data_IF_718351547547
#
_entry.id   IF_718351547547
#
_cell.length_a   1.000
_cell.length_b   1.000
_cell.length_c   1.000
_cell.angle_alpha   90.00
_cell.angle_beta   90.00
_cell.angle_gamma   90.00
#
_symmetry.space_group_name_H-M   'P 1'
#
loop_
_entity.id
_entity.type
_entity.pdbx_description
1 polymer ?
#
# COMPACT_ATOMS: atom_id res chain seq x y z
N UNK A 1 -77.01 -14.00 30.98
CA UNK A 1 -76.56 -12.79 30.42
C UNK A 1 -74.90 -11.92 31.36
N UNK A 2 -73.87 -11.99 30.96
CA UNK A 2 -73.34 -11.00 31.61
C UNK A 2 -72.16 -11.26 30.91
N UNK A 3 -71.59 -10.68 29.88
CA UNK A 3 -70.63 -10.87 28.16
C UNK A 3 -69.40 -10.63 29.32
N UNK A 4 -68.39 -11.47 29.13
CA UNK A 4 -66.98 -11.48 29.58
C UNK A 4 -66.20 -10.43 28.80
N UNK A 5 -65.39 -9.45 29.05
CA UNK A 5 -64.83 -8.52 28.23
C UNK A 5 -63.32 -8.92 28.30
N UNK A 6 -62.85 -9.69 27.08
CA UNK A 6 -61.43 -10.01 27.47
C UNK A 6 -60.59 -8.82 26.12
N UNK A 7 -59.65 -8.54 27.56
CA UNK A 7 -58.70 -7.61 27.21
C UNK A 7 -57.58 -7.79 26.21
N UNK A 8 -57.71 -7.36 24.94
CA UNK A 8 -56.25 -8.12 23.95
C UNK A 8 -55.51 -6.89 24.37
N UNK A 9 -54.24 -7.47 24.88
CA UNK A 9 -53.07 -6.61 25.26
C UNK A 9 -52.40 -6.73 23.87
N UNK A 10 -52.31 -6.07 22.61
CA UNK A 10 -50.64 -6.82 21.54
C UNK A 10 -49.81 -5.89 22.35
N UNK A 11 -49.13 -7.10 22.30
CA UNK A 11 -47.77 -6.90 22.67
C UNK A 11 -47.15 -6.63 21.68
N UNK A 12 -46.50 -5.12 21.14
CA UNK A 12 -45.88 -5.19 19.97
C UNK A 12 -44.57 -5.71 20.17
N UNK A 13 -43.92 -7.03 19.61
CA UNK A 13 -42.48 -7.14 19.66
C UNK A 13 -41.71 -6.35 18.59
N UNK A 14 -40.96 -5.29 19.15
CA UNK A 14 -40.18 -4.52 18.21
C UNK A 14 -38.94 -5.24 18.40
N UNK A 15 -38.96 -6.11 16.73
CA UNK A 15 -37.43 -6.80 17.02
C UNK A 15 -36.48 -5.85 16.17
N UNK A 16 -35.72 -6.00 17.49
CA UNK A 16 -34.55 -4.58 17.45
C UNK A 16 -33.36 -5.54 16.54
N UNK A 17 -33.31 -5.88 15.13
CA UNK A 17 -32.39 -6.21 14.32
C UNK A 17 -31.09 -5.38 14.41
N UNK A 18 -30.33 -6.43 15.26
CA UNK A 18 -28.96 -6.46 15.54
C UNK A 18 -28.20 -6.61 14.56
N UNK A 19 -28.04 -5.21 13.39
CA UNK A 19 -27.12 -5.63 12.36
C UNK A 19 -25.71 -5.99 12.67
N UNK A 20 -25.31 -7.35 12.81
CA UNK A 20 -24.53 -7.78 13.13
C UNK A 20 -23.20 -7.59 11.68
N UNK A 21 -22.43 -6.36 12.19
CA UNK A 21 -21.40 -5.75 10.82
C UNK A 21 -20.35 -7.12 10.80
N UNK A 22 -20.83 -8.35 10.00
CA UNK A 22 -19.99 -8.98 9.21
C UNK A 22 -18.20 -8.84 9.03
N UNK A 23 -17.53 -9.24 9.97
CA UNK A 23 -15.79 -8.56 10.09
C UNK A 23 -15.68 -9.23 8.62
N UNK A 24 -15.49 -8.81 7.42
CA UNK A 24 -14.78 -9.33 6.20
C UNK A 24 -13.16 -9.31 6.46
N UNK A 25 -12.84 -10.70 7.05
CA UNK A 25 -11.63 -11.31 6.76
C UNK A 25 -10.58 -10.08 6.22
N UNK A 26 -9.46 -10.02 6.87
CA UNK A 26 -8.67 -9.06 6.34
C UNK A 26 -8.36 -9.53 4.46
N UNK A 27 -8.41 -8.71 3.78
CA UNK A 27 -7.63 -8.43 2.42
C UNK A 27 -6.22 -8.63 1.88
N UNK A 28 -6.09 -10.20 1.85
CA UNK A 28 -4.37 -10.07 1.35
C UNK A 28 -4.05 -9.21 0.28
N UNK A 29 -2.90 -9.28 -0.43
CA UNK A 29 -2.25 -8.92 -0.87
C UNK A 29 -1.44 -8.94 -0.96
N UNK A 30 0.00 -9.03 -2.16
CA UNK A 30 1.23 -9.24 -2.39
C UNK A 30 2.09 -7.88 -2.99
N UNK A 31 3.20 -7.70 -3.00
CA UNK A 31 4.27 -7.30 -3.79
C UNK A 31 5.40 -7.71 -4.37
N UNK A 32 5.81 -8.25 -5.89
CA UNK A 32 7.14 -8.37 -5.67
C UNK A 32 8.22 -6.93 -6.40
N UNK A 33 9.19 -6.44 -5.51
CA UNK A 33 9.43 -5.64 -5.78
C UNK A 33 10.94 -5.65 -6.52
N UNK A 34 10.41 -5.33 -7.99
CA UNK A 34 11.55 -5.28 -8.90
C UNK A 34 12.62 -3.84 -9.45
N UNK A 35 13.74 -4.06 -9.49
CA UNK A 35 15.02 -2.77 -9.36
C UNK A 35 14.64 -2.43 -10.35
N UNK A 36 14.69 -0.84 -9.86
CA UNK A 36 14.93 0.40 -10.65
C UNK A 36 16.29 0.74 -10.49
N UNK A 37 16.72 1.80 -11.46
CA UNK A 37 18.07 2.68 -11.40
C UNK A 37 19.33 1.24 -11.52
N UNK A 38 19.08 0.04 -11.99
CA UNK A 38 19.97 -0.92 -12.26
C UNK A 38 20.57 -1.12 -10.82
N UNK A 39 19.69 -1.07 -9.93
CA UNK A 39 20.07 -0.74 -8.35
C UNK A 39 20.38 -2.34 -8.29
N UNK A 40 19.70 -3.13 -8.37
CA UNK A 40 19.87 -5.00 -7.87
C UNK A 40 18.78 -5.40 -6.83
N UNK A 41 18.46 -4.17 -6.31
CA UNK A 41 17.47 -4.23 -5.24
C UNK A 41 16.11 -5.16 -5.44
N UNK A 42 15.98 -6.38 -4.78
CA UNK A 42 14.86 -6.94 -4.98
C UNK A 42 13.97 -7.36 -3.53
N UNK A 43 13.05 -7.29 -3.53
CA UNK A 43 12.01 -7.98 -2.32
C UNK A 43 11.04 -8.31 -2.56
N UNK A 44 10.36 -8.47 -1.51
CA UNK A 44 8.38 -8.73 -1.38
C UNK A 44 7.94 -8.14 -0.21
N UNK A 45 6.95 -7.95 -0.51
CA UNK A 45 5.81 -6.94 0.41
C UNK A 45 4.45 -7.97 0.55
N UNK A 46 4.39 -7.97 1.75
CA UNK A 46 2.57 -8.88 1.76
C UNK A 46 2.12 -7.58 2.61
N UNK A 47 -0.08 -7.41 2.25
CA UNK A 47 -0.38 -6.51 2.87
C UNK A 47 -1.35 -6.83 3.73
N UNK A 48 -2.11 -6.76 4.57
CA UNK A 48 -3.24 -7.20 5.40
C UNK A 48 -3.94 -5.79 5.61
N UNK A 49 -5.12 -5.49 4.74
CA UNK A 49 -6.21 -5.04 4.67
C UNK A 49 -7.48 -5.54 5.40
N UNK A 50 -7.99 -4.53 6.76
CA UNK A 50 -8.86 -4.94 7.67
C UNK A 50 -10.03 -3.76 7.30
N UNK A 51 -10.50 -3.87 8.06
CA UNK A 51 -11.64 -2.21 8.37
C UNK A 51 -10.63 -1.22 8.19
N UNK A 52 -10.48 -1.05 9.14
CA UNK A 52 -9.53 0.42 9.45
C UNK A 52 -8.09 0.53 9.21
N UNK A 53 -7.58 -1.02 9.45
CA UNK A 53 -5.69 -1.15 9.33
C UNK A 53 -5.34 -1.79 8.46
N UNK A 54 -4.25 -1.34 8.21
CA UNK A 54 -3.45 -1.62 6.87
C UNK A 54 -2.25 -2.36 7.96
N UNK A 55 -1.91 -3.34 7.78
CA UNK A 55 -0.57 -3.93 8.28
C UNK A 55 0.32 -4.37 7.14
N UNK A 56 1.66 -3.49 7.05
CA UNK A 56 2.37 -4.05 5.55
C UNK A 56 3.98 -4.38 6.57
N UNK A 57 4.50 -6.08 5.81
CA UNK A 57 5.69 -6.74 5.74
C UNK A 57 6.57 -6.30 4.76
N UNK A 58 7.49 -5.90 4.47
CA UNK A 58 8.44 -5.82 3.57
C UNK A 58 9.60 -6.30 3.76
N UNK A 59 9.96 -7.46 2.89
CA UNK A 59 11.90 -7.85 2.61
C UNK A 59 12.49 -7.96 1.59
N UNK A 60 13.57 -6.99 1.25
CA UNK A 60 14.22 -6.65 0.39
C UNK A 60 15.50 -6.74 0.99
N UNK A 61 16.65 -7.28 -0.52
CA UNK A 61 18.13 -7.31 -0.06
C UNK A 61 18.65 -6.73 -1.53
N UNK A 62 19.73 -6.57 -0.95
CA UNK A 62 21.03 -6.00 -2.01
C UNK A 62 20.65 -4.27 -1.69
N UNK A 63 19.89 -4.01 -0.93
CA UNK A 63 20.07 -1.94 -0.18
C UNK A 63 21.30 -1.93 0.35
N UNK A 64 21.67 -0.57 -0.03
CA UNK A 64 22.74 -0.07 0.52
C UNK A 64 23.57 -0.45 2.06
N UNK A 65 24.01 -1.35 2.41
CA UNK A 65 24.50 -1.50 3.88
C UNK A 65 24.83 0.10 4.71
N UNK A 66 24.01 0.14 5.97
CA UNK A 66 24.33 1.56 6.47
C UNK A 66 23.48 2.68 6.60
N UNK A 67 22.41 2.56 5.63
CA UNK A 67 21.79 3.60 5.32
C UNK A 67 20.48 3.64 5.25
N UNK A 68 19.44 4.48 5.41
CA UNK A 68 18.07 4.70 5.69
C UNK A 68 17.23 4.15 4.69
N UNK A 69 16.22 3.44 4.13
CA UNK A 69 15.44 2.98 2.64
C UNK A 69 14.25 3.35 3.50
N UNK A 70 13.83 4.85 2.66
CA UNK A 70 11.99 5.21 2.49
C UNK A 70 11.57 4.19 1.75
N UNK A 71 10.49 3.92 1.74
CA UNK A 71 9.32 3.29 1.57
C UNK A 71 7.93 4.38 1.51
N UNK A 72 7.19 3.99 0.34
CA UNK A 72 5.83 4.56 0.18
C UNK A 72 5.22 3.77 -0.72
N UNK A 73 3.15 3.86 0.03
CA UNK A 73 2.93 3.60 -1.22
C UNK A 73 2.38 4.22 -2.19
N UNK A 74 2.68 4.15 -3.38
CA UNK A 74 2.21 5.25 -4.27
C UNK A 74 0.54 5.04 -5.26
N UNK A 75 0.02 6.42 -5.53
CA UNK A 75 -0.80 6.00 -6.68
C UNK A 75 -1.79 6.87 -7.00
N UNK A 76 -1.98 7.21 -8.41
CA UNK A 76 -2.89 7.97 -8.99
C UNK A 76 -3.96 8.49 -8.03
N UNK A 77 -4.47 9.48 -7.94
CA UNK A 77 -5.56 10.59 -7.52
C UNK A 77 -7.03 10.19 -8.23
N UNK A 78 -7.74 10.04 -7.76
CA UNK A 78 -9.18 9.61 -8.59
C UNK A 78 -10.18 10.90 -8.99
N UNK A 79 -10.80 10.80 -9.84
CA UNK A 79 -10.43 9.70 -11.02
C UNK A 79 -9.41 9.90 -12.19
N UNK A 80 -8.75 8.83 -11.92
CA UNK A 80 -7.76 8.85 -12.48
C UNK A 80 -7.48 9.04 -14.22
N UNK A 81 -7.04 10.14 -14.71
CA UNK A 81 -7.02 10.30 -16.06
C UNK A 81 -5.97 9.52 -17.25
N UNK A 82 -5.03 8.59 -16.35
CA UNK A 82 -4.35 7.87 -16.88
C UNK A 82 -4.09 6.24 -16.57
N UNK A 83 -3.51 5.49 -17.49
CA UNK A 83 -3.55 3.96 -16.96
C UNK A 83 -4.64 3.11 -16.15
N UNK A 84 -5.89 4.02 -16.39
CA UNK A 84 -7.05 3.52 -15.81
C UNK A 84 -6.89 3.35 -14.25
N UNK A 85 -6.00 4.68 -13.58
CA UNK A 85 -5.75 4.52 -12.16
C UNK A 85 -4.59 3.44 -11.55
N UNK A 86 -3.94 3.12 -12.16
CA UNK A 86 -3.33 2.28 -11.95
C UNK A 86 -1.45 2.44 -11.89
N UNK A 87 -1.05 2.80 -10.43
CA UNK A 87 0.41 3.20 -10.19
C UNK A 87 1.30 1.93 -11.15
N UNK A 88 2.16 2.76 -11.79
CA UNK A 88 3.04 1.70 -12.40
C UNK A 88 4.69 1.55 -12.44
N UNK A 89 5.37 1.13 -12.34
CA UNK A 89 6.90 1.19 -11.82
C UNK A 89 7.26 1.78 -13.14
N UNK A 90 8.08 2.63 -13.15
CA UNK A 90 9.00 3.38 -14.29
C UNK A 90 10.25 2.28 -14.57
N UNK A 91 10.05 2.47 -15.88
CA UNK A 91 11.24 1.63 -17.08
C UNK A 91 12.23 2.48 -17.46
N UNK A 92 13.47 2.01 -17.62
CA UNK A 92 14.48 3.10 -17.95
C UNK A 92 14.09 4.33 -18.82
N UNK A 93 13.11 3.78 -19.81
CA UNK A 93 12.26 4.97 -20.85
C UNK A 93 11.95 6.16 -20.06
N UNK A 94 12.05 6.48 -18.84
CA UNK A 94 11.23 7.16 -18.33
C UNK A 94 12.65 8.15 -17.64
N UNK A 95 13.91 7.95 -17.73
CA UNK A 95 14.30 8.57 -18.06
C UNK A 95 14.64 9.96 -19.31
N UNK A 96 13.99 11.14 -18.77
CA UNK A 96 13.75 12.66 -19.74
C UNK A 96 15.06 13.39 -20.44
N UNK A 97 15.72 13.20 -19.13
CA UNK A 97 16.69 14.39 -18.75
C UNK A 97 18.18 13.60 -19.75
N UNK A 98 18.27 11.92 -19.93
CA UNK A 98 19.21 11.23 -20.15
C UNK A 98 20.74 11.00 -19.32
N UNK A 99 20.18 11.18 -17.97
CA UNK A 99 21.37 11.14 -16.84
C UNK A 99 21.72 9.33 -16.67
N UNK A 100 21.20 8.92 -16.94
CA UNK A 100 21.08 7.30 -16.68
C UNK A 100 20.43 6.70 -15.61
N UNK A 101 19.52 7.85 -14.85
CA UNK A 101 18.55 7.50 -13.78
C UNK A 101 17.19 7.78 -14.05
N UNK A 102 16.23 7.30 -13.55
CA UNK A 102 15.23 7.82 -13.06
C UNK A 102 14.51 8.07 -11.58
N UNK A 103 14.76 9.99 -11.72
CA UNK A 103 14.35 10.66 -10.36
C UNK A 103 13.26 10.56 -9.76
N UNK A 104 12.72 11.02 -8.94
CA UNK A 104 11.27 10.86 -8.15
C UNK A 104 10.50 11.54 -9.47
N UNK A 105 10.96 12.53 -9.88
CA UNK A 105 9.97 13.88 -11.25
C UNK A 105 9.56 13.23 -12.13
N UNK A 106 10.58 12.27 -12.56
CA UNK A 106 10.45 11.64 -14.02
C UNK A 106 9.54 10.12 -13.42
N UNK A 107 9.89 9.30 -12.25
CA UNK A 107 9.06 8.23 -11.93
C UNK A 107 7.74 8.35 -11.29
N UNK A 108 7.32 9.81 -11.17
CA UNK A 108 5.37 10.20 -10.42
C UNK A 108 4.43 9.77 -11.72
N UNK A 109 5.06 10.36 -12.61
CA UNK A 109 3.87 9.81 -14.04
C UNK A 109 3.31 8.41 -14.18
N UNK A 110 4.89 7.46 -13.78
CA UNK A 110 4.34 6.09 -13.70
C UNK A 110 3.54 5.73 -12.27
N UNK A 111 4.18 6.01 -10.91
CA UNK A 111 3.39 5.51 -9.66
C UNK A 111 2.29 6.36 -9.33
N UNK A 112 2.47 7.91 -9.33
CA UNK A 112 1.97 8.90 -8.83
C UNK A 112 2.56 9.12 -7.30
N UNK A 113 1.59 10.60 -6.87
CA UNK A 113 1.92 11.02 -5.54
C UNK A 113 2.50 9.99 -4.64
N UNK A 114 2.82 10.15 -3.56
CA UNK A 114 2.58 9.30 -2.51
C UNK A 114 1.73 9.51 -1.64
N UNK A 115 1.11 7.94 -1.40
CA UNK A 115 -0.27 8.24 -0.72
C UNK A 115 -0.45 8.24 1.02
N UNK A 116 0.65 6.90 1.15
CA UNK A 116 1.33 6.57 2.30
C UNK A 116 2.66 6.05 2.46
N UNK A 117 3.25 6.99 3.55
CA UNK A 117 4.62 6.89 3.57
C UNK A 117 4.63 5.51 4.58
N UNK A 118 5.63 4.39 4.44
CA UNK A 118 5.26 3.46 5.29
C UNK A 118 7.03 3.53 6.66
N UNK A 119 6.50 4.15 7.50
CA UNK A 119 7.36 5.19 8.52
C UNK A 119 7.29 4.02 9.79
N UNK A 120 7.97 3.89 10.71
CA UNK A 120 9.16 4.51 10.76
C UNK A 120 10.29 3.89 9.86
N UNK A 121 11.29 5.03 9.03
CA UNK A 121 12.12 4.36 8.06
C UNK A 121 13.45 3.41 8.73
N UNK A 122 13.56 1.95 8.21
CA UNK A 122 14.71 1.50 8.99
C UNK A 122 15.97 1.44 8.07
N UNK A 123 17.35 2.14 9.09
CA UNK A 123 18.42 1.66 8.84
C UNK A 123 18.62 0.45 8.33
N UNK A 124 19.40 -0.27 7.61
CA UNK A 124 19.66 -1.76 6.62
C UNK A 124 20.98 -1.86 7.64
N UNK A 125 21.44 -2.94 8.43
CA UNK A 125 23.11 -2.74 8.43
C UNK A 125 24.09 -3.46 7.20
N UNK A 126 23.33 -4.68 7.18
CA UNK A 126 23.79 -5.15 6.11
C UNK A 126 23.20 -5.15 4.93
N UNK A 127 22.15 -4.52 4.48
CA UNK A 127 21.70 -4.21 3.07
C UNK A 127 20.15 -5.04 3.14
N UNK A 128 19.87 -5.91 4.02
CA UNK A 128 18.54 -6.36 4.23
C UNK A 128 17.68 -5.37 4.88
N UNK A 129 16.53 -5.70 4.58
CA UNK A 129 15.32 -4.85 4.99
C UNK A 129 14.74 -5.95 5.45
N UNK A 130 14.19 -5.62 6.70
CA UNK A 130 13.18 -6.42 7.73
C UNK A 130 11.97 -5.27 8.01
N UNK A 131 11.05 -5.39 7.69
CA UNK A 131 10.14 -4.20 7.90
C UNK A 131 8.77 -4.71 8.40
N UNK A 132 8.10 -4.42 9.24
CA UNK A 132 6.25 -4.87 9.69
C UNK A 132 5.91 -3.43 10.47
N UNK A 133 5.27 -3.48 9.70
CA UNK A 133 4.20 -1.89 10.83
C UNK A 133 2.47 -2.03 10.24
N UNK A 134 1.72 -1.52 11.02
CA UNK A 134 0.55 -1.53 11.04
C UNK A 134 0.01 0.09 11.02
N UNK A 135 -0.82 0.49 10.18
CA UNK A 135 -1.10 1.63 10.02
C UNK A 135 -2.57 2.10 10.36
N UNK A 136 -3.50 3.62 11.28
CA UNK A 136 -4.56 3.12 11.14
C UNK A 136 -4.62 4.31 10.88
N UNK A 137 -4.01 5.57 10.29
CA UNK A 137 -4.61 6.83 9.33
C UNK A 137 -4.27 5.95 7.75
N UNK A 138 -5.31 5.93 7.01
CA UNK A 138 -5.12 5.49 5.82
C UNK A 138 -5.96 6.38 4.82
N UNK A 139 -6.16 7.52 5.58
CA UNK A 139 -6.92 8.70 4.51
C UNK A 139 -6.15 8.87 3.25
N UNK A 140 -4.83 8.89 3.16
CA UNK A 140 -4.04 8.89 1.78
C UNK A 140 -4.65 7.95 0.77
N UNK A 141 -5.19 6.72 1.34
CA UNK A 141 -5.33 5.44 0.53
C UNK A 141 -7.06 5.41 -0.01
N UNK A 142 -7.78 6.22 0.44
CA UNK A 142 -8.95 6.14 -0.31
C UNK A 142 -9.49 6.46 -1.25
N UNK A 143 -10.71 5.56 -1.59
CA UNK A 143 -11.00 4.27 -1.08
C UNK A 143 -9.71 3.53 -1.21
N UNK A 144 -10.31 2.92 0.00
CA UNK A 144 -9.02 1.65 0.59
C UNK A 144 -8.96 0.50 -0.23
N UNK A 145 -10.51 -0.01 -0.63
CA UNK A 145 -10.64 -1.12 -1.87
C UNK A 145 -9.99 -1.06 -2.97
N UNK A 146 -8.85 0.07 -3.41
CA UNK A 146 -8.37 0.39 -4.90
C UNK A 146 -6.74 0.13 -4.30
N UNK A 147 -6.52 -0.80 -3.42
CA UNK A 147 -4.65 -1.01 -2.79
C UNK A 147 -4.27 -1.63 -4.51
N UNK A 148 -5.50 -1.97 -5.27
CA UNK A 148 -4.61 -3.11 -6.30
C UNK A 148 -4.48 -2.14 -7.55
N UNK A 149 -4.97 -0.60 -7.28
CA UNK A 149 -4.57 0.46 -8.31
C UNK A 149 -3.26 0.89 -7.74
N UNK A 150 -2.49 0.91 -6.91
CA UNK A 150 -1.08 1.37 -6.18
C UNK A 150 0.23 0.72 -6.24
N UNK A 151 0.81 1.28 -5.84
CA UNK A 151 2.43 0.25 -6.13
C UNK A 151 3.01 1.05 -4.44
N UNK A 152 4.58 -0.46 -4.28
CA UNK A 152 5.54 -0.34 -3.23
C UNK A 152 6.42 0.43 -4.04
N UNK A 153 6.80 1.94 -3.81
CA UNK A 153 8.41 2.35 -4.20
C UNK A 153 9.20 2.52 -3.19
N UNK A 154 10.58 1.37 -3.31
CA UNK A 154 11.08 1.70 -1.97
C UNK A 154 12.39 2.30 -2.63
N UNK A 155 13.36 3.47 -1.86
CA UNK A 155 14.04 4.15 -2.58
C UNK A 155 15.65 4.53 -1.65
N UNK A 156 16.63 5.19 -1.69
CA UNK A 156 17.47 4.94 -1.62
C UNK A 156 18.79 4.75 -1.66
N UNK A 157 20.11 4.94 -2.43
CA UNK A 157 21.32 4.37 -3.21
C UNK A 157 22.28 5.46 -3.51
N UNK A 158 23.67 5.32 -3.29
CA UNK A 158 24.47 6.62 -3.76
C UNK A 158 24.80 6.42 -5.22
N UNK A 159 24.92 7.71 -5.28
CA UNK A 159 24.66 8.23 -6.98
C UNK A 159 26.07 9.23 -6.72
N UNK A 160 27.30 8.83 -7.53
CA UNK A 160 28.69 9.13 -7.35
C UNK A 160 28.94 8.87 -5.84
N UNK A 161 29.22 10.55 -5.17
CA UNK A 161 29.96 10.05 -3.75
C UNK A 161 28.94 10.74 -2.93
N UNK A 162 27.34 10.76 -3.21
CA UNK A 162 26.59 11.16 -2.61
C UNK A 162 25.22 10.39 -1.85
N UNK A 163 24.96 9.73 -1.09
CA UNK A 163 23.55 9.01 -0.47
C UNK A 163 22.30 10.06 -0.82
N UNK A 164 21.24 9.19 -2.06
CA UNK A 164 19.93 10.11 -2.56
C UNK A 164 18.79 9.29 -1.95
N UNK A 165 18.75 9.92 -0.99
CA UNK A 165 17.42 8.81 -0.10
C UNK A 165 16.09 8.63 -0.93
N UNK A 166 15.84 9.64 -1.98
CA UNK A 166 14.80 9.78 -2.69
C UNK A 166 14.71 8.89 -3.78
N UNK A 167 15.92 8.59 -4.72
CA UNK A 167 15.64 7.81 -5.79
C UNK A 167 15.07 6.44 -5.56
N UNK A 168 14.22 6.49 -6.64
CA UNK A 168 13.80 5.32 -6.29
C UNK A 168 14.81 3.65 -6.57
N UNK A 169 14.64 2.69 -6.14
CA UNK A 169 15.66 1.61 -6.12
C UNK A 169 14.88 0.29 -6.34
N UNK A 170 13.73 0.31 -5.92
CA UNK A 170 12.64 -1.05 -6.11
C UNK A 170 11.46 -0.37 -6.34
N UNK A 171 10.53 -1.35 -7.25
CA UNK A 171 9.31 -0.57 -7.48
C UNK A 171 8.35 -2.40 -7.84
N UNK A 172 6.56 -2.53 -7.46
CA UNK A 172 6.31 -3.35 -7.77
C UNK A 172 4.82 -2.96 -7.55
N UNK A 173 3.58 -2.81 -8.11
CA UNK A 173 2.45 -2.99 -8.10
C UNK A 173 1.57 -3.93 -7.15
N UNK A 174 0.57 -3.53 -6.18
CA UNK A 174 -0.13 -4.12 -5.12
C UNK A 174 -1.36 -4.88 -6.18
N UNK A 175 -0.68 -6.16 -5.70
CA UNK A 175 -2.09 -7.44 -6.08
C UNK A 175 -2.71 -8.38 -5.29
N UNK A 176 -3.93 -8.84 -5.51
CA UNK A 176 -4.59 -9.48 -4.46
C UNK A 176 -3.53 -10.93 -4.19
N UNK A 177 -3.61 -11.42 -3.23
CA UNK A 177 -2.49 -12.41 -2.75
C UNK A 177 -3.75 -13.85 -3.53
N UNK A 178 -2.61 -14.82 -4.29
CA UNK A 178 -3.36 -16.34 -4.56
C UNK A 178 -4.30 -16.76 -3.75
N UNK A 179 -4.92 -16.57 -2.55
CA UNK A 179 -6.10 -17.44 -2.50
C UNK A 179 -7.22 -16.13 -1.68
N UNK A 180 -6.79 -14.71 -1.77
CA UNK A 180 -7.78 -13.87 -1.28
C UNK A 180 -8.93 -14.05 -0.66
N UNK A 181 -9.26 -14.46 0.37
CA UNK A 181 -10.41 -14.09 1.24
C UNK A 181 -10.42 -14.01 2.79
#
# INVERSE_FOLDING_TARGET
MKKATFLLVFVLLVLVTATASAHRGARHFIVNLDPVNNSGVKGIAYLALGDDTLTVRVYATGLEAGKVHPQHIHGHEQPATQNNGNATCPTPAADVNNDGLVDVGEGVPFYGPVQLALTPFSTTPDGVLEYTQTFTDLSGLEPANTLQTKAIVLHGMTVGDSYVPSLPIACGQIRPAPNGR
#
